data_IF_668807013836
#
_entry.id   IF_668807013836
#
_cell.length_a   1.000
_cell.length_b   1.000
_cell.length_c   1.000
_cell.angle_alpha   90.00
_cell.angle_beta   90.00
_cell.angle_gamma   90.00
#
_symmetry.space_group_name_H-M   'P 1'
#
loop_
_entity.id
_entity.type
_entity.pdbx_description
1 polymer ?
#
# COMPACT_ATOMS: atom_id res chain seq x y z
N UNK A 1 -3.50 -20.75 -28.40
CA UNK A 1 -3.67 -19.96 -27.37
C UNK A 1 -4.50 -19.21 -26.10
N UNK A 2 -4.80 -19.91 -24.89
CA UNK A 2 -6.21 -19.44 -23.92
C UNK A 2 -6.47 -18.34 -24.42
N UNK A 3 -7.66 -17.58 -25.21
CA UNK A 3 -7.85 -16.06 -25.22
C UNK A 3 -8.79 -15.77 -24.20
N UNK A 4 -8.30 -15.92 -22.80
CA UNK A 4 -8.56 -15.82 -22.06
C UNK A 4 -9.00 -13.94 -22.39
N UNK A 5 -10.28 -13.77 -21.83
CA UNK A 5 -10.26 -11.98 -21.78
C UNK A 5 -9.80 -11.36 -20.73
N UNK A 6 -9.20 -10.07 -20.86
CA UNK A 6 -8.30 -9.38 -19.56
C UNK A 6 -9.16 -9.32 -18.38
N UNK A 7 -10.79 -9.30 -18.22
CA UNK A 7 -11.53 -9.39 -16.95
C UNK A 7 -10.73 -10.44 -16.54
N UNK A 8 -11.39 -11.72 -17.12
CA UNK A 8 -11.10 -12.98 -16.58
C UNK A 8 -9.20 -13.17 -16.25
N UNK A 9 -8.65 -12.63 -16.88
CA UNK A 9 -7.37 -12.84 -16.90
C UNK A 9 -6.74 -12.05 -15.33
N UNK A 10 -7.46 -10.68 -15.32
CA UNK A 10 -7.18 -9.71 -14.28
C UNK A 10 -8.04 -10.96 -12.97
N UNK A 11 -8.86 -11.48 -12.53
CA UNK A 11 -9.35 -11.66 -11.75
C UNK A 11 -8.35 -13.20 -11.33
N UNK A 12 -8.28 -14.09 -12.19
CA UNK A 12 -7.58 -15.04 -12.12
C UNK A 12 -6.04 -15.26 -11.66
N UNK A 13 -5.65 -14.16 -11.63
CA UNK A 13 -4.14 -13.44 -11.65
C UNK A 13 -4.13 -12.86 -10.09
N UNK A 14 -5.05 -12.54 -9.56
CA UNK A 14 -5.37 -11.99 -8.34
C UNK A 14 -4.84 -10.35 -8.42
N UNK A 15 -4.75 -9.94 -9.71
CA UNK A 15 -4.08 -8.83 -9.96
C UNK A 15 -4.50 -7.23 -8.97
N UNK A 16 -5.97 -7.43 -8.63
CA UNK A 16 -6.42 -6.38 -7.59
C UNK A 16 -6.05 -6.56 -6.26
N UNK A 17 -5.83 -7.59 -5.95
CA UNK A 17 -4.40 -7.71 -4.51
C UNK A 17 -3.26 -6.52 -4.84
N UNK A 18 -2.63 -7.23 -5.98
CA UNK A 18 -1.60 -6.93 -6.02
C UNK A 18 -1.21 -5.65 -6.33
N UNK A 19 -2.05 -4.89 -7.10
CA UNK A 19 -2.29 -3.22 -7.25
C UNK A 19 -2.57 -2.77 -6.02
N UNK A 20 -3.37 -3.35 -5.25
CA UNK A 20 -3.95 -2.21 -3.66
C UNK A 20 -1.92 -2.52 -3.36
N UNK A 21 -1.26 -3.54 -3.02
CA UNK A 21 0.19 -3.47 -2.31
C UNK A 21 1.41 -2.92 -3.14
N UNK A 22 1.29 -2.98 -4.19
CA UNK A 22 2.30 -2.48 -5.35
C UNK A 22 1.63 -0.43 -4.93
N UNK A 23 0.42 -0.14 -4.87
CA UNK A 23 -0.09 1.48 -4.75
C UNK A 23 0.38 1.87 -3.18
N UNK A 24 0.67 0.61 -1.85
CA UNK A 24 0.55 0.72 -1.14
C UNK A 24 2.31 1.18 -0.49
N UNK A 25 2.70 0.67 -1.29
CA UNK A 25 4.46 1.01 -1.50
C UNK A 25 4.62 1.90 -2.04
N UNK A 26 4.32 2.40 -3.30
CA UNK A 26 4.34 3.50 -3.91
C UNK A 26 4.21 4.61 -3.24
N UNK A 27 2.97 4.56 -2.14
CA UNK A 27 2.71 5.72 -1.38
C UNK A 27 3.55 5.81 -0.30
N UNK A 28 3.89 4.77 0.36
CA UNK A 28 5.24 4.45 1.07
C UNK A 28 6.39 5.22 0.96
N UNK A 29 6.83 5.25 -0.42
CA UNK A 29 8.53 5.59 -0.81
C UNK A 29 8.30 7.06 -1.28
N UNK A 30 6.99 7.42 -1.40
CA UNK A 30 6.80 8.96 -2.06
C UNK A 30 7.18 9.84 -1.01
N UNK A 31 6.20 9.37 -0.13
CA UNK A 31 6.26 10.44 1.91
C UNK A 31 7.02 10.05 2.60
N UNK A 32 7.98 9.08 2.82
CA UNK A 32 9.34 8.28 3.60
C UNK A 32 10.55 8.38 3.08
N UNK A 33 10.41 8.31 1.43
CA UNK A 33 11.51 8.25 0.52
C UNK A 33 11.97 6.86 0.39
N UNK A 34 12.50 6.41 -0.69
CA UNK A 34 12.87 5.24 -1.26
C UNK A 34 13.89 4.18 -0.51
N UNK A 35 14.53 4.95 0.53
CA UNK A 35 15.48 4.41 1.26
C UNK A 35 15.16 4.38 2.71
N UNK A 36 15.94 3.19 3.35
CA UNK A 36 16.18 2.87 4.93
C UNK A 36 17.58 3.30 5.47
N UNK A 37 17.57 4.44 6.29
CA UNK A 37 19.43 4.72 6.76
C UNK A 37 19.52 4.12 8.06
N UNK A 38 18.94 3.43 8.63
CA UNK A 38 19.58 2.19 9.80
C UNK A 38 20.31 1.37 9.63
N UNK A 39 21.72 1.46 10.05
CA UNK A 39 22.52 0.33 9.91
C UNK A 39 22.14 -1.25 9.78
N UNK A 40 21.39 -1.22 10.95
CA UNK A 40 21.12 -2.61 11.65
C UNK A 40 19.94 -3.26 10.81
N UNK A 41 19.79 -4.07 10.84
CA UNK A 41 18.51 -4.77 9.56
C UNK A 41 17.68 -4.99 11.11
N UNK A 42 17.21 -5.07 12.23
CA UNK A 42 16.26 -4.72 12.92
C UNK A 42 15.61 -3.46 12.71
N UNK A 43 16.66 -2.20 13.20
CA UNK A 43 16.24 -0.94 12.81
C UNK A 43 15.76 -0.85 11.61
N UNK A 44 16.27 -1.00 10.53
CA UNK A 44 15.45 -1.22 9.37
C UNK A 44 14.01 -1.08 9.10
N UNK A 45 13.83 -2.60 9.82
CA UNK A 45 12.26 -3.38 10.07
C UNK A 45 11.60 -2.73 11.23
N UNK A 46 11.97 -2.18 12.02
CA UNK A 46 11.35 -1.38 12.93
C UNK A 46 11.04 0.32 12.47
N UNK A 47 11.75 0.64 11.72
CA UNK A 47 11.66 2.28 10.84
C UNK A 47 10.40 1.96 9.74
N UNK A 48 10.45 0.50 8.99
CA UNK A 48 9.33 0.34 8.26
C UNK A 48 8.21 -0.06 8.81
N UNK A 49 7.98 -0.54 9.99
CA UNK A 49 6.87 -0.62 10.89
C UNK A 49 6.02 0.59 11.13
N UNK A 50 6.91 1.28 11.52
CA UNK A 50 6.75 2.87 12.58
C UNK A 50 6.00 3.24 11.08
N UNK A 51 6.82 3.69 9.69
CA UNK A 51 6.39 4.30 8.74
C UNK A 51 5.44 3.47 8.17
N UNK A 52 4.88 2.27 8.47
CA UNK A 52 3.69 2.07 8.03
C UNK A 52 2.60 2.11 8.63
N UNK A 53 2.87 1.83 10.27
CA UNK A 53 1.82 2.77 11.36
C UNK A 53 1.40 3.89 10.95
N UNK A 54 1.79 5.06 10.56
CA UNK A 54 2.06 6.33 10.72
C UNK A 54 1.01 6.50 8.47
N UNK A 55 1.46 5.79 7.97
CA UNK A 55 1.07 6.19 6.76
C UNK A 55 -0.68 5.60 6.69
N UNK A 56 -0.87 4.43 7.87
CA UNK A 56 -2.38 4.23 7.99
C UNK A 56 -2.95 4.91 8.71
N UNK A 57 -2.46 5.88 9.97
CA UNK A 57 -3.04 6.87 10.19
C UNK A 57 -3.80 8.36 9.43
N UNK A 58 -2.35 8.58 8.73
CA UNK A 58 -2.35 9.54 7.48
C UNK A 58 -3.80 9.02 6.40
N UNK A 59 -4.11 8.06 6.20
CA UNK A 59 -4.82 7.81 5.09
C UNK A 59 -6.06 7.78 6.27
N UNK A 60 -6.43 7.42 7.59
CA UNK A 60 -7.34 7.18 8.04
C UNK A 60 -7.49 8.78 8.34
N UNK A 61 -7.22 9.57 8.88
CA UNK A 61 -6.99 11.32 8.86
C UNK A 61 -7.54 11.96 7.66
N UNK A 62 -7.21 11.36 6.35
CA UNK A 62 -7.36 12.07 4.95
C UNK A 62 -9.12 11.56 4.27
N UNK A 63 -9.40 10.35 5.32
CA UNK A 63 -10.30 9.78 4.23
C UNK A 63 -11.42 10.73 4.83
N UNK A 64 -12.38 11.79 3.70
CA UNK A 64 -13.71 12.13 4.54
C UNK A 64 -14.71 11.51 5.39
N UNK A 65 -15.06 11.89 6.17
CA UNK A 65 -16.08 11.54 7.02
C UNK A 65 -17.37 11.78 6.28
N UNK A 66 -18.03 10.55 5.64
CA UNK A 66 -18.82 10.56 4.78
C UNK A 66 -20.02 9.94 6.35
N UNK A 67 -20.23 10.94 7.05
CA UNK A 67 -21.54 11.07 8.00
C UNK A 67 -22.76 11.24 6.96
N UNK A 68 -23.10 9.53 7.05
CA UNK A 68 -24.46 9.21 6.62
C UNK A 68 -25.48 10.10 7.32
N UNK A 69 -25.57 11.63 6.84
CA UNK A 69 -26.86 12.27 7.78
C UNK A 69 -27.94 10.80 7.89
N UNK A 70 -28.41 10.68 8.91
CA UNK A 70 -29.62 10.13 9.20
C UNK A 70 -31.07 10.64 9.38
#
# INVERSE_FOLDING_TARGET
>A
MRQVGRKQWKQESDYHRRSLSETAIFRLKTIFGGKLRRRFFDNQAVDLFLRCAALTRMIQLGKPDCNKAK
#
